data_IF_224412936996
#
_entry.id   IF_224412936996
#
_cell.length_a   1.000
_cell.length_b   1.000
_cell.length_c   1.000
_cell.angle_alpha   90.00
_cell.angle_beta   90.00
_cell.angle_gamma   90.00
#
_symmetry.space_group_name_H-M   'P 1'
#
loop_
_entity.id
_entity.type
_entity.pdbx_description
1 polymer ?
#
# COMPACT_ATOMS: atom_id res chain seq x y z
N UNK A 1 -7.65 -5.65 -20.47
CA UNK A 1 -7.15 -5.86 -18.98
C UNK A 1 -6.01 -6.63 -18.95
N UNK A 2 -4.75 -6.35 -18.63
CA UNK A 2 -3.91 -7.24 -18.19
C UNK A 2 -3.93 -7.92 -16.79
N UNK A 3 -3.99 -9.23 -17.06
CA UNK A 3 -3.57 -9.95 -15.87
C UNK A 3 -2.61 -10.23 -15.29
N UNK A 4 -2.22 -9.15 -13.98
CA UNK A 4 -0.80 -9.24 -13.31
C UNK A 4 -0.56 -10.60 -13.77
N UNK A 5 1.02 -10.80 -13.82
CA UNK A 5 1.58 -12.19 -13.82
C UNK A 5 1.63 -12.23 -12.07
N UNK A 6 1.77 -13.42 -11.55
CA UNK A 6 2.39 -13.86 -10.51
C UNK A 6 3.19 -13.36 -9.44
N UNK A 7 4.13 -13.26 -10.44
CA UNK A 7 4.84 -12.26 -10.05
C UNK A 7 4.69 -10.56 -9.56
N UNK A 8 4.60 -9.99 -10.38
CA UNK A 8 3.64 -8.87 -10.13
C UNK A 8 2.97 -8.38 -9.00
N UNK A 9 1.62 -9.48 -8.94
CA UNK A 9 0.98 -9.04 -7.69
C UNK A 9 1.51 -9.46 -6.47
N UNK A 10 2.95 -11.04 -6.29
CA UNK A 10 3.70 -10.26 -5.39
C UNK A 10 4.40 -8.98 -4.76
N UNK A 11 4.62 -8.46 -5.76
CA UNK A 11 5.04 -7.27 -5.88
C UNK A 11 4.12 -5.84 -5.31
N UNK A 12 3.05 -6.06 -5.65
CA UNK A 12 1.88 -5.02 -5.02
C UNK A 12 1.16 -6.09 -3.88
N UNK A 13 1.21 -7.43 -3.09
CA UNK A 13 0.93 -7.80 -2.26
C UNK A 13 1.69 -6.80 -1.30
N UNK A 14 2.90 -7.06 -1.65
CA UNK A 14 4.87 -6.86 -0.67
C UNK A 14 4.27 -5.35 -0.20
N UNK A 15 4.17 -4.73 -1.38
CA UNK A 15 3.95 -2.98 -0.79
C UNK A 15 2.49 -2.86 0.19
N UNK A 16 1.65 -3.50 -0.01
CA UNK A 16 0.53 -3.49 0.51
C UNK A 16 0.74 -3.98 2.16
N UNK A 17 1.48 -4.98 1.94
CA UNK A 17 1.75 -5.51 3.58
C UNK A 17 2.94 -4.54 4.18
N UNK A 18 3.87 -3.91 3.71
CA UNK A 18 4.65 -3.12 3.98
C UNK A 18 4.04 -1.50 4.36
N UNK A 19 2.68 -1.34 3.82
CA UNK A 19 1.89 0.03 4.34
C UNK A 19 1.40 -0.43 5.94
N UNK A 20 0.73 -1.71 5.49
CA UNK A 20 0.10 -2.10 7.15
C UNK A 20 1.09 -2.09 8.03
N UNK A 21 2.08 -2.68 8.21
CA UNK A 21 3.63 -2.78 8.86
C UNK A 21 3.87 -1.26 9.49
N UNK A 22 3.65 -0.09 8.41
CA UNK A 22 4.05 0.69 8.90
C UNK A 22 2.80 1.74 9.76
N UNK A 23 1.64 1.37 9.66
CA UNK A 23 0.83 1.71 11.00
C UNK A 23 1.09 1.37 11.87
N UNK A 24 1.71 -0.18 12.21
CA UNK A 24 2.08 -0.21 13.64
C UNK A 24 3.30 0.79 14.10
N UNK A 25 4.03 1.48 13.19
CA UNK A 25 5.07 2.26 13.55
C UNK A 25 4.58 3.57 14.04
N UNK A 26 3.73 4.05 14.05
CA UNK A 26 2.86 5.25 14.59
C UNK A 26 3.15 4.85 15.81
N UNK A 27 3.14 3.88 16.47
CA UNK A 27 2.41 3.99 18.48
C UNK A 27 4.21 4.38 18.60
N UNK A 28 5.34 4.48 18.24
CA UNK A 28 6.45 5.25 18.25
C UNK A 28 6.43 5.82 18.48
N UNK A 29 7.66 6.58 19.70
CA UNK A 29 7.93 7.45 19.74
C UNK A 29 8.62 8.28 18.75
N UNK A 30 8.48 9.38 17.86
CA UNK A 30 8.92 9.59 16.80
C UNK A 30 9.55 11.01 16.67
N UNK A 31 10.69 11.56 15.80
CA UNK A 31 11.08 12.94 15.53
C UNK A 31 10.39 13.40 14.40
N UNK A 32 9.82 14.66 14.30
CA UNK A 32 9.53 15.18 12.97
C UNK A 32 9.75 14.64 11.82
N UNK A 33 11.53 14.79 11.51
CA UNK A 33 11.94 14.17 11.06
C UNK A 33 11.58 12.94 10.34
N UNK A 34 11.35 11.64 11.30
CA UNK A 34 11.26 10.06 11.39
C UNK A 34 9.66 9.94 10.58
N UNK A 35 9.08 10.93 11.79
CA UNK A 35 7.38 10.67 11.40
C UNK A 35 7.16 11.02 9.61
N UNK A 36 7.73 12.57 8.93
CA UNK A 36 7.81 13.04 7.83
C UNK A 36 8.76 11.81 6.81
N UNK A 37 9.72 11.11 7.50
CA UNK A 37 10.09 9.89 6.69
C UNK A 37 8.70 8.41 6.48
N UNK A 38 8.42 7.97 7.20
CA UNK A 38 7.79 7.19 7.57
C UNK A 38 6.00 7.81 6.69
N UNK A 39 5.54 8.68 6.56
CA UNK A 39 4.66 9.24 5.89
C UNK A 39 5.00 9.54 4.18
N UNK A 40 6.07 9.52 3.87
CA UNK A 40 6.67 9.55 2.43
C UNK A 40 6.74 8.27 2.34
N UNK A 41 7.29 7.19 3.04
CA UNK A 41 7.50 5.77 2.49
C UNK A 41 6.15 5.52 2.34
N UNK A 42 5.02 5.33 3.11
CA UNK A 42 3.79 4.64 2.97
C UNK A 42 2.94 5.28 1.49
N UNK A 43 3.14 6.53 1.76
CA UNK A 43 2.87 7.31 0.48
C UNK A 43 3.06 7.35 -0.63
N UNK A 44 4.62 6.25 -1.10
CA UNK A 44 5.21 6.29 -1.85
C UNK A 44 4.39 4.46 -2.24
N UNK A 45 4.40 3.55 -1.44
CA UNK A 45 4.08 2.27 -1.46
C UNK A 45 2.53 2.37 -1.50
N UNK A 46 1.68 3.19 -1.19
CA UNK A 46 0.24 3.34 -1.38
C UNK A 46 -0.09 3.63 -2.88
N UNK A 47 0.82 4.78 -3.80
CA UNK A 47 0.62 5.02 -5.20
C UNK A 47 1.42 3.75 -5.76
N UNK A 48 2.43 2.99 -5.36
CA UNK A 48 2.49 1.90 -6.37
C UNK A 48 1.15 0.65 -6.10
N UNK A 49 0.39 0.57 -5.01
CA UNK A 49 -0.89 -0.60 -4.86
C UNK A 49 -1.73 -0.25 -5.90
N UNK A 50 -2.12 1.38 -5.93
CA UNK A 50 -3.15 2.10 -6.48
C UNK A 50 -2.82 2.50 -8.24
N UNK A 51 -1.63 2.59 -8.16
CA UNK A 51 -1.30 2.62 -9.85
C UNK A 51 -1.31 1.25 -10.43
N UNK A 52 -1.27 -0.13 -9.87
CA UNK A 52 -1.43 -1.06 -10.37
C UNK A 52 -2.94 -1.83 -10.45
N UNK A 53 -4.21 -1.00 -9.81
CA UNK A 53 -5.32 -1.37 -10.06
C UNK A 53 -6.13 -1.78 -8.89
N UNK A 54 -5.31 -1.54 -7.66
CA UNK A 54 -5.71 -2.41 -6.20
C UNK A 54 -5.94 -1.20 -5.23
N UNK A 55 -7.03 -1.24 -4.09
CA UNK A 55 -7.66 -0.50 -3.08
C UNK A 55 -7.06 -1.25 -2.08
N UNK A 56 -6.15 -0.79 -0.97
CA UNK A 56 -5.62 -1.41 0.22
C UNK A 56 -6.39 -1.10 1.50
N UNK A 57 -7.07 -1.90 2.06
CA UNK A 57 -8.21 -1.50 3.19
C UNK A 57 -6.99 -1.76 4.23
N UNK A 58 -6.47 -0.81 5.25
CA UNK A 58 -5.58 -1.24 6.63
C UNK A 58 -6.04 -1.72 7.38
N UNK A 59 -7.23 -1.14 7.57
CA UNK A 59 -7.62 -2.25 9.23
C UNK A 59 -9.16 -2.26 8.66
N UNK A 60 -9.64 -3.47 8.49
CA UNK A 60 -8.58 -4.94 8.55
C UNK A 60 -8.08 -4.94 7.09
N UNK A 61 -6.79 -5.67 7.15
CA UNK A 61 -6.07 -6.04 6.15
C UNK A 61 -6.51 -6.67 4.94
N UNK A 62 -6.73 -5.87 3.31
CA UNK A 62 -7.31 -6.20 2.92
C UNK A 62 -7.13 -5.52 1.35
N UNK A 63 -6.84 -6.29 0.26
CA UNK A 63 -6.26 -5.62 -0.87
C UNK A 63 -7.51 -6.23 -1.79
N UNK A 64 -7.91 -5.68 -2.08
CA UNK A 64 -8.97 -5.41 -3.36
C UNK A 64 -8.78 -4.91 -4.63
N UNK A 65 -9.12 -5.96 -5.75
CA UNK A 65 -8.86 -5.37 -6.70
C UNK A 65 -9.71 -4.13 -7.20
N UNK A 66 -9.71 -3.42 -7.66
CA UNK A 66 -10.31 -2.20 -8.09
C UNK A 66 -10.62 -2.29 -9.72
N UNK A 67 -11.89 -3.54 -9.65
CA UNK A 67 -12.42 -3.26 -10.85
C UNK A 67 -12.75 -1.79 -11.95
N UNK A 68 -11.98 -1.98 -12.79
CA UNK A 68 -12.89 -0.84 -13.44
C UNK A 68 -13.77 -1.17 -14.19
N UNK A 69 -15.49 -0.56 -13.88
CA UNK A 69 -16.49 -0.32 -13.57
C UNK A 69 -16.52 0.87 -14.10
N UNK A 70 -16.79 1.32 -15.16
CA UNK A 70 -18.08 2.04 -15.54
C UNK A 70 -17.72 3.58 -15.59
N UNK A 71 -16.42 4.19 -16.73
CA UNK A 71 -17.29 5.18 -17.24
C UNK A 71 -17.15 4.94 -18.79
#
# INVERSE_FOLDING_TARGET
MSVLGPTEFGAVLICARAVHVLEGVRELSMTKDDDGAVTLARSKLLSVVENNGYRLEVEPFRLLKTDEKSV
#
